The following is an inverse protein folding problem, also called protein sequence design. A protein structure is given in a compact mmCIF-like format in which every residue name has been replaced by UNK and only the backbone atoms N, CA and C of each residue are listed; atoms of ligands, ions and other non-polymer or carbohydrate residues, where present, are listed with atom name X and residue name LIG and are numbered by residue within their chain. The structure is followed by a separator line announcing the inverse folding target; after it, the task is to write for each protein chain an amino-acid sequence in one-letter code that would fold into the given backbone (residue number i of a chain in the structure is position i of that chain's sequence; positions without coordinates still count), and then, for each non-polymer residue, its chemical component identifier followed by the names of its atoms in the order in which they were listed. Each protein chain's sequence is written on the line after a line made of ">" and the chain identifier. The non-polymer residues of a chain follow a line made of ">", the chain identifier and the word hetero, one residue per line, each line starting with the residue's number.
data_IF_278748032492
#
_entry.id   IF_278748032492
#
_cell.length_a   1.000
_cell.length_b   1.000
_cell.length_c   1.000
_cell.angle_alpha   90.00
_cell.angle_beta   90.00
_cell.angle_gamma   90.00
#
_symmetry.space_group_name_H-M   'P 1'
#
loop_
_entity.id
_entity.type
_entity.pdbx_description
1 polymer ?
#
# COMPACT_ATOMS: atom_id res chain seq x y z
N UNK A 1 -43.26 47.30 14.45
CA UNK A 1 -42.57 45.95 14.63
C UNK A 1 -42.93 45.14 13.95
N UNK A 2 -41.93 44.60 12.87
CA UNK A 2 -42.07 43.51 11.94
C UNK A 2 -40.45 43.55 11.13
N UNK A 3 -39.56 44.23 11.61
CA UNK A 3 -38.18 44.20 10.76
C UNK A 3 -37.47 43.51 11.89
N UNK A 4 -37.71 43.11 12.59
CA UNK A 4 -36.71 42.69 13.79
C UNK A 4 -36.82 40.80 13.41
N UNK A 5 -37.53 40.66 13.53
CA UNK A 5 -38.03 38.73 12.54
C UNK A 5 -37.46 38.17 11.67
N UNK A 6 -37.06 39.15 10.48
CA UNK A 6 -36.92 38.60 9.49
C UNK A 6 -34.99 38.22 9.47
N UNK A 7 -34.62 39.13 9.89
CA UNK A 7 -32.62 39.03 10.18
C UNK A 7 -32.24 38.16 10.68
N UNK A 8 -33.32 37.44 11.91
CA UNK A 8 -33.00 36.52 12.58
C UNK A 8 -32.91 35.14 12.09
N UNK A 9 -33.96 34.90 10.92
CA UNK A 9 -34.04 34.28 10.55
C UNK A 9 -33.23 33.70 9.30
N UNK A 10 -32.94 34.90 8.71
CA UNK A 10 -31.86 35.00 7.26
C UNK A 10 -30.52 34.89 7.98
N UNK A 11 -30.09 34.94 9.63
CA UNK A 11 -28.87 34.72 10.21
C UNK A 11 -28.60 33.46 11.10
N UNK A 12 -30.01 32.62 11.05
CA UNK A 12 -29.52 31.52 11.60
C UNK A 12 -29.33 30.58 9.69
N UNK A 13 -29.89 30.85 9.09
CA UNK A 13 -30.02 29.96 7.81
C UNK A 13 -29.09 30.30 7.18
N UNK A 14 -27.38 31.64 7.47
CA UNK A 14 -26.79 31.35 7.07
C UNK A 14 -25.64 30.68 8.10
N UNK A 15 -26.06 30.45 9.55
CA UNK A 15 -25.41 29.65 10.44
C UNK A 15 -25.62 28.18 9.70
N UNK A 16 -26.70 27.94 9.66
CA UNK A 16 -26.75 26.69 9.31
C UNK A 16 -25.85 26.17 8.06
N UNK A 17 -25.79 26.95 7.12
CA UNK A 17 -25.83 26.94 5.84
C UNK A 17 -23.48 26.54 6.00
N UNK A 18 -22.67 27.37 6.91
CA UNK A 18 -21.90 27.37 7.51
C UNK A 18 -21.30 26.24 8.12
N UNK A 19 -21.98 25.68 8.70
CA UNK A 19 -21.79 24.58 9.16
C UNK A 19 -21.62 23.00 8.51
N UNK A 20 -21.83 23.01 7.20
CA UNK A 20 -21.87 21.70 6.72
C UNK A 20 -20.65 21.37 5.99
N UNK A 21 -19.96 23.03 6.06
CA UNK A 21 -18.67 22.31 5.80
C UNK A 21 -17.70 22.06 6.50
N UNK A 22 -18.19 20.65 7.44
CA UNK A 22 -17.09 20.25 8.13
C UNK A 22 -16.46 19.15 6.72
N UNK A 23 -15.38 19.70 6.65
CA UNK A 23 -14.53 19.37 5.46
C UNK A 23 -14.10 17.89 6.33
N UNK A 24 -14.75 16.61 5.95
CA UNK A 24 -14.25 15.65 6.77
C UNK A 24 -13.03 15.11 6.01
N UNK A 25 -11.81 15.41 6.60
CA UNK A 25 -10.24 15.16 6.63
C UNK A 25 -10.60 13.88 6.04
N UNK A 26 -11.07 13.21 5.41
CA UNK A 26 -11.08 11.86 5.44
C UNK A 26 -9.02 11.39 5.05
N UNK A 27 -8.30 11.39 6.10
CA UNK A 27 -7.04 10.76 5.92
C UNK A 27 -7.05 9.42 5.81
N UNK A 28 -6.12 9.47 4.88
CA UNK A 28 -6.38 7.98 4.67
C UNK A 28 -5.39 6.89 5.29
N UNK A 29 -5.34 5.84 6.33
CA UNK A 29 -4.43 5.20 7.12
C UNK A 29 -3.59 4.83 5.97
N UNK A 30 -2.05 4.97 6.26
CA UNK A 30 -0.91 4.19 5.72
C UNK A 30 -0.44 3.14 6.53
N UNK A 31 -0.17 1.75 6.16
CA UNK A 31 -0.24 0.78 6.86
C UNK A 31 1.30 0.26 6.38
N UNK A 32 2.40 0.62 6.50
CA UNK A 32 3.52 0.54 6.20
C UNK A 32 4.39 0.30 7.86
N UNK A 33 4.76 -0.69 7.67
CA UNK A 33 5.70 -1.72 8.76
C UNK A 33 6.47 -2.60 8.51
N UNK A 34 7.55 -2.99 9.01
CA UNK A 34 8.87 -4.15 8.66
C UNK A 34 9.11 -4.37 10.26
N UNK A 35 9.48 -5.65 10.06
CA UNK A 35 9.98 -6.19 11.02
C UNK A 35 11.18 -6.92 10.97
N UNK A 36 12.59 -6.25 12.20
CA UNK A 36 13.88 -6.35 12.00
C UNK A 36 14.25 -7.77 12.95
N UNK A 37 15.11 -9.10 12.16
CA UNK A 37 15.11 -9.56 13.01
C UNK A 37 17.01 -9.70 13.02
N UNK A 38 17.07 -10.26 14.64
CA UNK A 38 18.25 -10.45 15.01
C UNK A 38 19.49 -10.91 13.86
N UNK A 39 19.05 -11.75 13.16
CA UNK A 39 19.86 -12.26 11.85
C UNK A 39 20.30 -11.32 10.84
N UNK A 40 19.72 -10.31 10.93
CA UNK A 40 19.94 -9.72 9.53
C UNK A 40 21.18 -8.72 10.44
N UNK A 41 22.75 -9.06 9.83
CA UNK A 41 23.43 -8.81 9.99
C UNK A 41 23.92 -7.58 9.24
N UNK A 42 23.23 -6.78 8.88
CA UNK A 42 23.12 -5.15 7.63
C UNK A 42 23.42 -4.10 8.39
N UNK A 43 24.62 -3.38 7.68
CA UNK A 43 24.75 -2.07 8.36
C UNK A 43 23.54 -1.31 8.19
N UNK A 44 23.16 -1.23 9.11
CA UNK A 44 22.34 -0.38 9.37
C UNK A 44 22.23 1.23 8.99
N UNK A 45 22.93 1.67 9.35
CA UNK A 45 23.35 3.16 8.81
C UNK A 45 23.51 3.12 7.56
N UNK A 46 24.11 2.03 6.39
CA UNK A 46 23.63 2.05 4.84
C UNK A 46 22.91 2.61 4.59
N UNK A 47 21.86 1.63 4.68
CA UNK A 47 20.14 1.62 4.15
C UNK A 47 19.67 2.64 4.98
N UNK A 48 20.28 3.29 6.40
CA UNK A 48 19.30 4.36 6.52
C UNK A 48 19.97 5.31 5.92
N UNK A 49 21.38 5.85 5.30
CA UNK A 49 21.44 6.71 4.45
C UNK A 49 21.06 6.55 3.27
N UNK A 50 20.77 5.30 2.68
CA UNK A 50 20.40 5.26 0.94
C UNK A 50 18.73 5.70 1.34
N UNK A 51 18.10 5.67 2.22
CA UNK A 51 16.75 5.64 2.53
C UNK A 51 16.59 7.28 2.50
N UNK A 52 17.73 7.81 3.05
CA UNK A 52 17.56 9.61 3.25
C UNK A 52 17.75 10.06 1.99
N UNK A 53 18.55 9.54 0.86
CA UNK A 53 18.91 9.96 -0.20
C UNK A 53 17.60 9.52 -1.23
N UNK A 54 16.94 8.57 -1.34
CA UNK A 54 16.09 8.40 -1.35
C UNK A 54 14.58 9.23 -1.26
N UNK A 55 14.46 9.68 0.02
CA UNK A 55 14.04 10.52 0.63
C UNK A 55 13.42 11.61 0.07
N UNK A 56 14.77 12.45 0.20
CA UNK A 56 15.28 13.77 -0.20
C UNK A 56 14.99 13.75 -1.87
N UNK A 57 14.72 12.67 -2.60
CA UNK A 57 15.24 12.94 -4.21
C UNK A 57 13.46 12.70 -4.67
N UNK A 58 12.45 11.81 -3.69
CA UNK A 58 11.34 11.39 -4.07
C UNK A 58 10.30 12.87 -3.66
N UNK A 59 10.83 13.58 -2.68
CA UNK A 59 10.29 14.49 -2.03
C UNK A 59 10.37 15.70 -3.23
N UNK A 60 11.46 16.52 -3.21
CA UNK A 60 11.51 17.05 -4.38
C UNK A 60 11.25 16.52 -5.38
N UNK A 61 11.78 15.79 -6.53
CA UNK A 61 11.13 14.92 -7.87
C UNK A 61 9.85 15.10 -8.02
N UNK A 62 8.93 14.31 -6.69
CA UNK A 62 7.34 14.03 -6.85
C UNK A 62 6.46 14.99 -6.36
N UNK A 63 7.36 16.53 -5.91
CA UNK A 63 6.54 17.47 -5.24
C UNK A 63 5.15 16.40 -3.94
N UNK A 64 6.06 15.40 -3.71
CA UNK A 64 4.60 14.76 -2.84
C UNK A 64 5.86 14.05 -1.19
N UNK A 65 5.51 14.58 0.04
CA UNK A 65 5.58 14.12 0.99
C UNK A 65 6.11 12.48 1.31
N UNK A 66 6.67 11.99 1.63
CA UNK A 66 7.31 10.39 1.64
C UNK A 66 6.07 9.86 3.05
N UNK A 67 5.87 10.54 4.02
CA UNK A 67 5.24 10.44 4.59
C UNK A 67 3.71 10.14 4.28
N UNK A 68 3.53 10.56 3.49
CA UNK A 68 2.15 10.67 2.79
C UNK A 68 1.70 9.49 1.91
N UNK A 69 3.11 9.39 1.23
CA UNK A 69 2.79 8.61 0.04
C UNK A 69 2.44 7.06 1.05
N UNK A 70 1.91 6.32 0.18
CA UNK A 70 1.32 5.54 0.22
C UNK A 70 1.28 3.84 -0.83
N UNK A 71 1.77 3.10 -1.03
CA UNK A 71 2.17 2.04 -2.00
C UNK A 71 0.69 1.35 -2.56
N UNK A 72 0.01 1.27 -1.58
CA UNK A 72 -1.44 0.49 -1.98
C UNK A 72 -2.17 1.32 -1.54
N UNK A 73 -3.56 1.95 -1.78
CA UNK A 73 -3.72 1.20 -3.35
C UNK A 73 -3.78 2.26 -4.71
N UNK A 74 -2.00 2.24 -4.84
CA UNK A 74 -1.49 2.88 -5.45
C UNK A 74 -1.45 4.42 -5.52
N UNK A 75 -0.53 5.19 -4.91
CA UNK A 75 -0.89 6.73 -4.70
C UNK A 75 -1.35 7.70 -5.47
N UNK A 76 -2.09 8.59 -6.16
CA UNK A 76 -2.33 9.18 -7.59
C UNK A 76 -1.01 9.86 -8.22
N UNK A 77 -0.10 10.46 -7.19
CA UNK A 77 1.38 10.89 -7.68
C UNK A 77 2.02 9.44 -8.83
N UNK A 78 1.72 8.70 -8.72
CA UNK A 78 2.24 7.37 -9.28
C UNK A 78 1.44 6.87 -10.87
N UNK A 79 0.22 7.21 -11.13
CA UNK A 79 -1.36 7.23 -11.74
C UNK A 79 -0.78 8.19 -13.01
N UNK A 80 -0.07 8.99 -12.99
CA UNK A 80 0.24 9.72 -14.14
C UNK A 80 1.67 8.97 -15.02
N UNK A 81 1.97 8.70 -16.08
CA UNK A 81 2.85 8.12 -16.74
C UNK A 81 4.23 9.29 -16.51
N UNK A 82 4.23 10.29 -16.88
CA UNK A 82 5.81 11.21 -16.54
C UNK A 82 6.05 10.96 -14.97
N UNK A 83 5.26 11.17 -13.77
CA UNK A 83 5.43 10.70 -12.31
C UNK A 83 5.84 9.55 -12.28
N UNK A 84 5.05 8.64 -12.74
CA UNK A 84 5.06 6.95 -12.62
C UNK A 84 6.84 7.01 -13.10
N UNK A 85 7.34 7.13 -14.28
CA UNK A 85 8.81 7.15 -15.05
C UNK A 85 9.71 7.84 -13.59
N UNK A 86 9.57 8.41 -13.22
CA UNK A 86 10.42 9.59 -12.20
C UNK A 86 10.11 8.64 -11.06
N UNK A 87 9.01 8.31 -10.59
CA UNK A 87 8.97 7.06 -9.27
C UNK A 87 10.12 6.13 -9.82
N UNK A 88 9.72 5.38 -11.13
CA UNK A 88 10.69 4.37 -10.92
C UNK A 88 11.89 4.15 -11.12
N UNK A 89 12.36 5.50 -11.76
CA UNK A 89 14.08 5.69 -11.92
C UNK A 89 14.57 5.60 -10.62
N UNK A 90 13.47 6.73 -9.24
CA UNK A 90 14.21 6.68 -8.06
C UNK A 90 14.28 5.25 -7.36
N UNK A 91 13.08 4.46 -7.65
CA UNK A 91 13.20 3.32 -6.76
C UNK A 91 14.24 2.48 -7.24
N UNK A 92 14.30 2.37 -8.66
CA UNK A 92 15.90 1.55 -9.34
C UNK A 92 17.11 2.26 -8.46
N UNK A 93 17.08 3.65 -8.33
CA UNK A 93 18.28 4.27 -7.57
C UNK A 93 18.25 4.15 -6.08
N UNK A 94 17.62 3.85 -5.27
CA UNK A 94 17.45 3.15 -4.14
C UNK A 94 17.66 1.81 -4.25
N UNK A 95 17.22 1.03 -4.95
CA UNK A 95 17.20 -0.57 -5.07
C UNK A 95 19.20 -0.57 -5.13
N UNK A 96 19.74 0.15 -6.53
CA UNK A 96 20.85 -0.18 -6.61
C UNK A 96 21.85 0.11 -5.44
N UNK A 97 21.58 1.66 -4.61
CA UNK A 97 21.93 1.76 -3.52
C UNK A 97 22.21 0.45 -2.43
N UNK A 98 21.15 0.05 -1.93
CA UNK A 98 21.31 -1.15 -1.36
C UNK A 98 21.89 -2.55 -1.81
N UNK A 99 22.54 -2.65 -3.18
CA UNK A 99 23.32 -3.89 -3.86
C UNK A 99 24.29 -2.97 -3.90
N UNK A 100 24.50 -2.26 -4.54
CA UNK A 100 26.26 -1.88 -4.44
C UNK A 100 26.87 -1.34 -3.70
N UNK A 101 25.70 -0.29 -2.56
CA UNK A 101 26.31 0.13 -1.09
C UNK A 101 26.73 -0.84 0.17
N UNK A 102 25.60 -1.16 -0.34
CA UNK A 102 25.60 -1.87 1.40
C UNK A 102 25.42 -3.24 1.65
N UNK A 103 25.76 -4.13 0.17
CA UNK A 103 25.63 -5.68 -0.21
C UNK A 103 25.08 -6.30 -0.29
N UNK A 104 23.72 -5.73 -0.37
CA UNK A 104 22.11 -6.41 -0.63
C UNK A 104 21.45 -6.86 -1.84
N UNK A 105 22.50 -7.74 -2.35
CA UNK A 105 22.03 -7.76 -4.00
C UNK A 105 20.64 -8.70 -4.15
N UNK A 106 20.25 -9.11 -2.68
CA UNK A 106 18.70 -9.56 -2.73
C UNK A 106 17.75 -8.28 -3.34
N UNK A 107 17.95 -7.27 -3.17
CA UNK A 107 16.81 -6.19 -2.82
C UNK A 107 16.40 -5.87 -4.44
N UNK A 108 17.25 -6.44 -5.15
CA UNK A 108 16.82 -6.26 -6.98
C UNK A 108 15.96 -7.37 -6.74
N UNK A 109 15.63 -8.41 -6.52
CA UNK A 109 15.11 -9.35 -6.77
C UNK A 109 13.78 -9.62 -5.42
N UNK A 110 13.96 -9.03 -4.06
CA UNK A 110 12.91 -9.21 -3.15
C UNK A 110 11.60 -8.32 -3.38
N UNK A 111 10.66 -8.56 -3.01
CA UNK A 111 9.18 -7.70 -2.94
C UNK A 111 9.55 -6.69 -2.25
N UNK A 112 9.61 -5.35 -3.58
CA UNK A 112 9.13 -4.29 -2.43
C UNK A 112 7.55 -3.70 -3.82
N UNK A 113 6.88 -3.03 -3.12
CA UNK A 113 5.69 -2.48 -3.74
C UNK A 113 6.23 -1.40 -5.13
N UNK A 114 7.45 -1.03 -4.95
CA UNK A 114 8.72 -0.07 -6.10
C UNK A 114 9.07 -1.25 -7.12
N UNK A 115 9.76 -2.08 -6.90
CA UNK A 115 10.38 -3.67 -7.43
C UNK A 115 9.14 -4.02 -8.15
N UNK A 116 7.86 -4.48 -7.50
CA UNK A 116 6.68 -4.89 -8.08
C UNK A 116 6.34 -4.12 -9.67
N UNK A 117 5.99 -2.57 -9.25
CA UNK A 117 5.38 -1.61 -10.23
C UNK A 117 6.49 -1.34 -11.13
N UNK A 118 7.48 -1.28 -10.57
CA UNK A 118 8.75 -0.75 -11.50
C UNK A 118 9.86 -2.04 -12.36
N UNK A 119 9.93 -2.86 -11.75
CA UNK A 119 10.45 -3.88 -12.63
C UNK A 119 9.75 -5.29 -12.96
N UNK A 120 8.97 -5.71 -11.73
CA UNK A 120 8.21 -6.65 -12.25
C UNK A 120 6.84 -7.04 -13.37
N UNK A 121 6.26 -6.14 -12.91
CA UNK A 121 4.97 -5.83 -13.27
C UNK A 121 4.80 -4.49 -14.52
N UNK A 122 5.77 -3.64 -14.76
CA UNK A 122 6.11 -2.60 -14.98
C UNK A 122 5.19 -2.43 -16.81
N UNK A 123 5.35 -3.13 -17.53
CA UNK A 123 4.35 -3.36 -18.59
C UNK A 123 3.21 -3.11 -18.23
N UNK A 124 2.76 -3.87 -17.38
CA UNK A 124 1.24 -4.10 -16.66
C UNK A 124 0.64 -2.64 -16.33
N UNK A 125 1.68 -2.73 -15.28
CA UNK A 125 0.94 -1.52 -14.34
C UNK A 125 1.03 -0.04 -15.73
N UNK A 126 1.97 0.23 -16.57
CA UNK A 126 1.35 1.27 -17.76
C UNK A 126 0.32 0.61 -18.67
N UNK A 127 -0.06 -0.19 -19.11
CA UNK A 127 -1.34 -0.35 -19.64
C UNK A 127 -2.66 -0.28 -18.18
N UNK A 128 -2.26 -0.02 -17.19
CA UNK A 128 -3.52 0.38 -16.31
C UNK A 128 -3.68 1.97 -16.14
N UNK A 129 -2.39 2.62 -15.91
CA UNK A 129 -2.19 3.79 -15.50
C UNK A 129 -3.75 4.43 -15.72
N UNK A 130 -4.37 4.70 -16.95
CA UNK A 130 -5.37 5.39 -17.14
C UNK A 130 -6.07 5.06 -16.66
N UNK A 131 -6.81 3.80 -16.61
CA UNK A 131 -8.10 3.27 -15.90
C UNK A 131 -8.01 3.68 -14.34
N UNK A 132 -6.19 3.11 -12.99
CA UNK A 132 -6.39 3.36 -12.04
C UNK A 132 -6.46 4.79 -12.19
N UNK A 133 -5.93 5.63 -12.37
CA UNK A 133 -5.92 7.30 -12.72
C UNK A 133 -7.55 8.25 -12.53
N UNK A 134 -8.52 7.33 -13.41
CA UNK A 134 -9.68 7.84 -13.42
C UNK A 134 -10.88 7.48 -12.55
N UNK A 135 -10.13 6.09 -11.71
CA UNK A 135 -11.13 5.53 -10.54
C UNK A 135 -10.48 5.71 -9.18
N UNK A 136 -9.39 6.10 -9.40
CA UNK A 136 -8.81 6.21 -8.17
C UNK A 136 -9.50 7.18 -6.89
N UNK A 137 -10.15 8.69 -7.56
CA UNK A 137 -10.99 9.21 -6.16
C UNK A 137 -12.59 8.87 -6.18
N UNK A 138 -12.91 7.87 -6.94
CA UNK A 138 -14.61 6.74 -6.65
C UNK A 138 -13.82 5.36 -5.79
N UNK A 139 -13.01 5.20 -6.03
CA UNK A 139 -11.95 3.45 -5.42
C UNK A 139 -11.67 4.32 -3.53
N UNK A 140 -11.25 5.61 -3.72
CA UNK A 140 -10.77 5.75 -2.50
C UNK A 140 -11.99 6.29 -2.08
N UNK A 141 -13.00 6.83 -2.26
CA UNK A 141 -14.35 7.59 -1.48
C UNK A 141 -14.74 6.07 -1.01
N UNK A 142 -15.04 5.33 -2.09
CA UNK A 142 -15.72 3.64 -1.86
C UNK A 142 -14.84 2.68 -0.72
N UNK A 143 -14.46 2.22 -1.86
CA UNK A 143 -13.76 1.14 -1.15
C UNK A 143 -12.25 1.28 -0.02
N UNK A 144 -11.50 2.35 -0.49
CA UNK A 144 -10.60 2.70 0.64
C UNK A 144 -11.35 2.94 2.21
N UNK A 145 -12.66 4.22 2.49
CA UNK A 145 -12.98 4.02 3.56
C UNK A 145 -13.76 2.47 3.99
N UNK A 146 -14.87 2.36 2.91
CA UNK A 146 -15.33 1.14 3.81
C UNK A 146 -14.42 0.15 3.86
N UNK A 147 -13.14 -0.43 3.28
CA UNK A 147 -12.65 -1.63 4.21
C UNK A 147 -11.77 -1.19 5.34
N UNK A 148 -11.67 0.22 5.25
CA UNK A 148 -10.77 0.88 6.46
C UNK A 148 -11.86 0.57 7.57
N UNK A 149 -13.11 0.82 7.51
CA UNK A 149 -14.16 1.23 8.37
C UNK A 149 -14.37 -0.53 8.88
N UNK A 150 -14.36 -1.43 8.04
CA UNK A 150 -14.56 -2.84 8.66
C UNK A 150 -13.35 -3.14 9.13
N UNK A 151 -11.83 -3.10 9.10
CA UNK A 151 -11.30 -3.36 9.84
C UNK A 151 -10.80 -2.61 11.46
N UNK A 152 -11.72 -1.50 11.14
CA UNK A 152 -11.64 -0.32 13.21
C UNK A 152 -12.73 -0.86 13.37
N UNK A 153 -13.83 -1.05 12.62
CA UNK A 153 -14.96 -2.11 13.49
C UNK A 153 -14.38 -3.39 14.16
N UNK A 154 -14.14 -4.14 13.01
CA UNK A 154 -13.47 -5.89 13.58
C UNK A 154 -12.42 -5.42 15.21
N UNK A 155 -11.86 -4.34 15.15
CA UNK A 155 -10.70 -4.51 16.41
C UNK A 155 -11.36 -3.74 17.07
N UNK A 156 -12.33 -3.04 17.01
CA UNK A 156 -12.90 -2.37 18.44
C UNK A 156 -13.56 -3.17 19.12
N UNK A 157 -14.37 -4.36 18.23
CA UNK A 157 -15.16 -5.61 18.69
C UNK A 157 -13.96 -6.75 19.62
N UNK A 158 -12.59 -6.24 19.10
CA UNK A 158 -11.45 -6.79 20.30
C UNK A 158 -10.73 -5.94 21.40
N UNK A 159 -11.38 -4.88 21.72
CA UNK A 159 -10.39 -4.00 22.42
C UNK A 159 -9.19 -3.92 22.71
N UNK A 160 -8.88 -3.43 21.21
CA UNK A 160 -7.04 -3.59 21.21
C UNK A 160 -6.57 -2.12 21.03
N UNK A 161 -5.44 -1.57 21.58
CA UNK A 161 -4.72 -0.38 21.60
C UNK A 161 -4.93 0.52 20.45
N UNK A 162 -4.25 1.93 20.42
CA UNK A 162 -4.90 2.69 19.84
C UNK A 162 -4.16 2.80 18.55
N UNK A 163 -4.08 2.97 17.43
CA UNK A 163 -3.93 3.25 16.11
C UNK A 163 -2.51 3.75 15.81
N UNK A 164 -1.61 2.48 14.93
CA UNK A 164 0.07 2.67 14.91
C UNK A 164 0.32 2.95 13.41
N UNK A 165 1.15 3.76 13.09
CA UNK A 165 1.36 4.51 11.81
C UNK A 165 3.30 4.33 11.32
N UNK A 166 3.33 3.74 10.63
CA UNK A 166 4.82 3.52 10.30
C UNK A 166 5.66 3.24 11.64
N UNK A 167 5.29 2.08 11.90
CA UNK A 167 6.45 0.89 12.91
C UNK A 167 6.91 0.64 12.43
N UNK A 168 8.75 0.07 13.06
CA UNK A 168 9.26 -0.60 12.49
C UNK A 168 9.48 -1.83 13.86
N UNK A 169 9.06 -2.65 13.59
CA UNK A 169 8.98 -3.91 14.80
C UNK A 169 10.50 -4.16 14.80
N UNK A 170 10.48 -5.30 16.52
CA UNK A 170 11.69 -6.20 16.72
C UNK A 170 11.05 -7.38 17.34
N UNK A 171 12.19 -8.59 16.66
CA UNK A 171 11.86 -9.83 17.53
C UNK A 171 10.86 -10.09 18.25
N UNK A 172 11.36 -9.06 19.72
CA UNK A 172 10.15 -8.71 21.04
C UNK A 172 8.68 -8.54 20.60
N UNK A 173 8.59 -8.24 19.51
CA UNK A 173 6.92 -7.35 18.99
C UNK A 173 6.34 -8.67 17.84
N UNK A 174 7.01 -9.47 18.14
CA UNK A 174 6.19 -10.18 16.35
C UNK A 174 5.10 -10.50 16.60
N UNK A 175 4.27 -10.18 17.60
CA UNK A 175 2.42 -11.14 17.80
C UNK A 175 2.17 -9.58 17.71
N UNK A 176 2.35 -8.02 18.04
CA UNK A 176 1.93 -7.35 17.19
C UNK A 176 2.35 -6.78 15.99
N UNK A 177 3.67 -7.21 15.48
CA UNK A 177 3.74 -7.04 13.87
C UNK A 177 2.37 -8.14 13.19
N UNK A 178 2.32 -9.21 13.78
CA UNK A 178 1.04 -10.33 13.15
C UNK A 178 0.11 -9.94 12.94
N UNK A 179 -0.58 -8.98 13.91
CA UNK A 179 -1.64 -8.47 14.32
C UNK A 179 -1.66 -7.56 13.21
N UNK A 180 -1.25 -6.93 13.01
CA UNK A 180 -0.90 -5.13 11.84
C UNK A 180 -0.87 -6.30 10.68
N UNK A 181 -0.08 -7.04 10.23
CA UNK A 181 -0.16 -8.26 8.76
C UNK A 181 -1.80 -8.59 9.14
N UNK A 182 -2.50 -8.67 9.93
CA UNK A 182 -3.91 -9.72 9.63
C UNK A 182 -4.76 -8.73 9.00
N UNK A 183 -4.51 -7.53 9.31
CA UNK A 183 -5.51 -6.20 9.18
C UNK A 183 -4.80 -5.31 7.57
N UNK A 184 -3.59 -5.80 7.41
CA UNK A 184 -2.97 -5.57 6.11
C UNK A 184 -3.40 -6.30 4.81
N UNK A 185 -3.54 -7.42 5.30
CA UNK A 185 -4.42 -8.71 4.47
C UNK A 185 -5.79 -8.46 4.29
N UNK A 186 -6.34 -8.17 5.26
CA UNK A 186 -8.03 -8.32 5.28
C UNK A 186 -8.40 -7.03 4.44
N UNK A 187 -7.74 -5.58 4.59
CA UNK A 187 -7.97 -4.76 3.61
C UNK A 187 -7.70 -4.84 2.31
N UNK A 188 -6.28 -5.33 2.14
CA UNK A 188 -5.73 -6.06 1.04
C UNK A 188 -6.56 -6.48 0.23
N UNK A 189 -7.63 -7.82 0.49
CA UNK A 189 -8.38 -8.27 0.09
C UNK A 189 -9.91 -7.69 0.07
N UNK A 190 -10.58 -7.33 0.55
CA UNK A 190 -11.22 -6.37 1.05
C UNK A 190 -11.53 -5.13 -0.40
N UNK A 191 -10.22 -4.62 -0.64
CA UNK A 191 -10.13 -3.05 -1.13
C UNK A 191 -10.26 -3.80 -2.75
N UNK A 192 -9.22 -5.19 -3.37
CA UNK A 192 -9.29 -5.54 -4.07
C UNK A 192 -10.85 -6.16 -5.12
N UNK A 193 -11.64 -6.82 -3.87
CA UNK A 193 -12.90 -6.96 -4.25
C UNK A 193 -13.51 -5.59 -4.70
N UNK A 194 -13.83 -4.41 -3.69
CA UNK A 194 -14.75 -3.62 -4.18
C UNK A 194 -14.23 -3.08 -5.24
N UNK A 195 -12.73 -3.06 -5.77
CA UNK A 195 -12.52 -1.98 -6.72
C UNK A 195 -13.14 -2.05 -8.50
N UNK A 196 -12.67 -3.97 -7.87
CA UNK A 196 -13.23 -4.84 -9.26
C UNK A 196 -14.31 -4.61 -9.88
N UNK A 197 -15.44 -4.38 -9.35
CA UNK A 197 -16.79 -4.20 -9.90
C UNK A 197 -16.74 -2.22 -10.57
N UNK A 198 -16.05 -1.87 -9.20
CA UNK A 198 -15.63 -0.34 -10.11
C UNK A 198 -14.86 0.43 -11.23
N UNK A 199 -14.06 -0.59 -11.38
CA UNK A 199 -13.06 -0.37 -12.79
C UNK A 199 -13.71 -0.85 -13.48
N UNK A 200 -14.71 -2.10 -13.62
CA UNK A 200 -15.06 -2.65 -14.73
C UNK A 200 -16.30 -1.79 -15.46
N UNK A 201 -17.34 -1.12 -14.34
CA UNK A 201 -17.97 -0.02 -14.99
C UNK A 201 -17.65 1.16 -15.40
N UNK A 202 -16.28 1.81 -15.16
CA UNK A 202 -16.16 3.24 -15.83
C UNK A 202 -14.82 3.09 -16.21
N UNK A 203 -14.16 1.95 -17.03
CA UNK A 203 -13.51 1.56 -18.01
C UNK A 203 -13.67 0.89 -19.14
N UNK A 204 -12.98 0.83 -20.44
CA UNK A 204 -13.44 -0.15 -21.26
C UNK A 204 -12.88 -1.48 -21.10
N UNK A 205 -13.22 -2.52 -21.34
CA UNK A 205 -13.03 -3.59 -20.71
C UNK A 205 -11.15 -4.34 -20.90
N UNK A 206 -10.67 -3.94 -22.06
CA UNK A 206 -9.20 -4.42 -21.97
C UNK A 206 -8.68 -3.18 -20.68
N UNK A 207 -8.79 -2.23 -20.32
CA UNK A 207 -7.88 -1.26 -19.06
C UNK A 207 -8.43 -1.58 -18.02
N UNK A 208 -10.08 -1.85 -17.60
CA UNK A 208 -10.64 -2.80 -16.63
C UNK A 208 -9.60 -3.94 -16.29
N UNK A 209 -9.67 -4.94 -17.19
CA UNK A 209 -8.29 -6.15 -17.12
C UNK A 209 -7.27 -5.87 -16.64
N UNK A 210 -6.56 -4.63 -17.07
CA UNK A 210 -5.16 -4.97 -16.80
C UNK A 210 -5.05 -3.95 -14.88
N UNK A 211 -6.24 -3.21 -14.87
CA UNK A 211 -5.99 -2.64 -13.61
C UNK A 211 -6.91 -3.41 -12.83
N UNK A 212 -7.55 -4.56 -13.10
CA UNK A 212 -8.17 -5.51 -11.78
C UNK A 212 -6.75 -6.76 -11.84
N UNK A 213 -6.35 -7.07 -13.01
CA UNK A 213 -4.91 -7.79 -12.95
C UNK A 213 -3.46 -7.48 -12.07
N UNK A 214 -3.65 -6.49 -12.27
CA UNK A 214 -2.39 -5.56 -11.60
C UNK A 214 -2.80 -5.09 -10.02
N UNK A 215 -3.80 -4.97 -9.66
CA UNK A 215 -4.02 -5.05 -8.17
C UNK A 215 -4.19 -6.37 -7.90
N UNK A 216 -4.73 -7.54 -8.02
CA UNK A 216 -4.96 -9.06 -7.83
C UNK A 216 -3.43 -9.42 -7.67
N UNK A 217 -2.46 -8.96 -8.74
CA UNK A 217 -1.02 -9.47 -8.76
C UNK A 217 -0.08 -8.83 -7.79
N UNK A 218 -0.31 -7.70 -7.28
CA UNK A 218 0.28 -7.00 -5.88
C UNK A 218 -0.40 -7.51 -4.89
N UNK A 219 -1.40 -8.18 -4.61
CA UNK A 219 -2.15 -8.48 -3.62
C UNK A 219 -1.59 -10.00 -3.36
N UNK A 220 -1.54 -10.71 -4.13
CA UNK A 220 -0.81 -11.76 -4.38
C UNK A 220 0.28 -12.24 -3.92
N UNK A 221 1.08 -11.38 -4.86
CA UNK A 221 2.82 -11.47 -4.73
C UNK A 221 3.15 -10.91 -2.75
N UNK A 222 2.52 -9.96 -2.31
CA UNK A 222 2.88 -9.26 -1.21
C UNK A 222 2.37 -10.31 0.01
N UNK A 223 1.27 -11.36 -0.52
CA UNK A 223 1.27 -12.27 0.63
C UNK A 223 1.69 -13.40 0.15
N UNK A 224 2.00 -13.74 -0.98
CA UNK A 224 3.66 -14.76 -1.21
C UNK A 224 4.63 -14.43 -0.60
N UNK A 225 5.52 -13.64 -0.58
CA UNK A 225 6.66 -13.04 -0.16
C UNK A 225 6.28 -13.01 1.72
N UNK A 226 5.24 -12.42 2.04
CA UNK A 226 4.63 -12.41 3.90
C UNK A 226 5.16 -13.69 3.93
N UNK A 227 3.98 -14.99 3.34
CA UNK A 227 4.32 -16.28 3.57
C UNK A 227 5.78 -16.48 3.52
N UNK A 228 6.69 -16.75 2.29
CA UNK A 228 7.74 -17.17 2.24
C UNK A 228 8.82 -16.53 3.45
N UNK A 229 8.38 -15.43 3.57
CA UNK A 229 8.80 -14.95 4.79
C UNK A 229 9.19 -15.85 6.30
N UNK A 230 8.05 -15.90 6.29
CA UNK A 230 7.11 -16.98 7.82
C UNK A 230 7.99 -18.22 7.48
N UNK A 231 8.13 -19.07 6.41
CA UNK A 231 8.76 -20.10 6.55
C UNK A 231 10.25 -20.22 6.57
N UNK A 232 11.04 -19.02 6.05
CA UNK A 232 12.32 -19.21 6.10
C UNK A 232 12.53 -18.64 7.89
N UNK A 233 11.81 -18.13 8.58
CA UNK A 233 12.13 -17.92 9.69
C UNK A 233 11.54 -18.89 10.78
N UNK A 234 10.92 -19.66 10.54
CA UNK A 234 10.32 -20.48 10.98
C UNK A 234 8.57 -20.38 12.24
N UNK A 235 8.11 -20.02 11.28
CA UNK A 235 7.09 -18.88 12.21
C UNK A 235 5.80 -19.25 11.35
N UNK A 236 5.78 -20.37 10.56
CA UNK A 236 4.88 -20.88 9.65
C UNK A 236 3.39 -20.84 10.71
N UNK A 237 3.17 -21.10 11.94
CA UNK A 237 1.80 -21.35 12.49
C UNK A 237 1.96 -19.98 12.96
N UNK A 238 2.26 -19.03 13.17
CA UNK A 238 1.79 -17.26 13.13
C UNK A 238 1.39 -16.52 12.15
N UNK A 239 1.08 -17.19 10.84
CA UNK A 239 0.97 -16.28 9.76
C UNK A 239 -0.38 -16.01 9.50
N UNK A 240 -0.70 -14.90 10.13
CA UNK A 240 -2.02 -14.69 9.57
C UNK A 240 -2.92 -15.25 8.60
N UNK A 241 -4.49 -15.69 9.21
CA UNK A 241 -5.13 -16.45 8.46
C UNK A 241 -5.65 -15.85 7.43
N UNK A 242 -5.86 -14.42 7.35
CA UNK A 242 -6.05 -13.20 6.43
C UNK A 242 -4.72 -13.73 5.17
N UNK A 243 -3.76 -13.17 5.94
CA UNK A 243 -2.61 -13.57 4.41
C UNK A 243 -2.57 -15.14 3.82
N UNK A 244 -2.99 -16.06 4.86
CA UNK A 244 -2.83 -17.58 4.20
C UNK A 244 -4.11 -17.68 3.31
N UNK A 245 -5.12 -16.90 3.22
CA UNK A 245 -5.94 -17.19 2.47
C UNK A 245 -5.92 -16.55 0.68
N UNK A 246 -4.58 -15.52 1.31
CA UNK A 246 -4.60 -14.78 -0.59
C UNK A 246 -3.66 -15.14 -0.89
N UNK A 247 -2.96 -16.20 0.08
CA UNK A 247 -1.78 -17.01 -0.55
C UNK A 247 -2.04 -18.10 -1.57
N UNK A 248 -2.05 -18.12 -2.93
CA UNK A 248 -2.64 -18.94 -3.53
C UNK A 248 -1.37 -20.03 -3.79
N UNK A 249 -1.76 -20.98 -3.70
CA UNK A 249 -1.38 -22.33 -3.73
C UNK A 249 -1.23 -22.73 -5.57
N UNK A 250 -0.81 -21.62 -6.05
CA UNK A 250 0.31 -21.86 -7.22
C UNK A 250 1.43 -22.93 -7.11
N UNK A 251 1.14 -24.06 -7.80
CA UNK A 251 2.95 -24.78 -7.71
C UNK A 251 3.59 -23.65 -8.92
N UNK A 252 4.59 -23.71 -8.13
CA UNK A 252 5.57 -22.74 -8.61
C UNK A 252 6.23 -22.51 -10.27
N UNK A 253 5.44 -23.12 -10.64
CA UNK A 253 5.27 -23.38 -12.48
C UNK A 253 4.51 -22.34 -13.58
N UNK A 254 3.94 -22.18 -12.78
CA UNK A 254 3.01 -20.93 -13.72
C UNK A 254 3.59 -19.82 -14.08
N UNK A 255 4.30 -19.00 -13.33
CA UNK A 255 5.00 -17.43 -13.39
C UNK A 255 6.80 -17.90 -13.44
N UNK A 256 7.18 -17.17 -14.49
CA UNK A 256 8.48 -17.71 -14.18
C UNK A 256 9.21 -16.52 -13.46
N UNK A 257 8.99 -15.47 -13.28
CA UNK A 257 9.35 -14.82 -12.37
C UNK A 257 9.76 -15.04 -10.89
N UNK A 258 8.10 -15.49 -10.55
CA UNK A 258 8.26 -16.81 -9.28
C UNK A 258 9.36 -17.51 -9.03
N UNK A 259 9.68 -18.08 -10.24
CA UNK A 259 11.22 -19.36 -10.18
C UNK A 259 12.24 -18.26 -9.34
N UNK A 260 12.72 -17.10 -10.24
CA UNK A 260 13.91 -15.81 -9.70
C UNK A 260 13.37 -15.93 -8.36
N UNK A 261 12.49 -15.57 -7.96
CA UNK A 261 12.18 -15.11 -6.41
C UNK A 261 12.83 -16.69 -5.83
N UNK A 262 12.50 -17.25 -5.81
CA UNK A 262 12.60 -18.75 -4.65
C UNK A 262 14.31 -19.23 -4.83
N UNK A 263 14.88 -18.97 -6.03
CA UNK A 263 15.92 -19.05 -6.78
C UNK A 263 17.17 -18.36 -5.78
N UNK A 264 16.10 -16.76 -5.25
CA UNK A 264 17.67 -16.16 -4.79
C UNK A 264 17.50 -16.35 -3.44
N UNK A 265 16.69 -17.54 -2.63
CA UNK A 265 16.90 -17.70 -1.19
C UNK A 265 17.43 -19.11 -0.91
N UNK A 266 18.21 -19.25 -1.74
CA UNK A 266 19.00 -20.21 -1.77
C UNK A 266 20.72 -20.26 -1.97
#
# INVERSE_FOLDING_TARGET
>A
MVYFSSLIFTIIFLFDSFFILTTSYQTRFKRDFMLITDGNMTDAKCFEECQQDYRTKFEYTLNQSLTEFYDFPFHPVVLESSSFQLYCKLSEQKTKCFAEKCNDYAAENSFSPSNFVCIFKRSLFEKALNCLAKTEPITFLKCDHECHEEIVRSDRLKQVTPNIQNQIFISSELATYETELDKLCRFQSCYMNCMAPVVKEMCGEDESKHAVEIVESYVQWHADDISDWHSITGNDETLPKACQTLVKTHSKADDPILQIIGNAAL
#
